data_IF_666783059613
#
_entry.id   IF_666783059613
#
_cell.length_a   1.000
_cell.length_b   1.000
_cell.length_c   1.000
_cell.angle_alpha   90.00
_cell.angle_beta   90.00
_cell.angle_gamma   90.00
#
_symmetry.space_group_name_H-M   'P 1'
#
loop_
_entity.id
_entity.type
_entity.pdbx_description
1 polymer ?
#
# COMPACT_ATOMS: atom_id res chain seq x y z
N UNK A 1 15.07 33.17 -32.33
CA UNK A 1 15.34 32.19 -31.25
C UNK A 1 14.06 32.20 -30.12
N UNK A 2 13.60 31.57 -29.72
CA UNK A 2 11.80 31.24 -29.16
C UNK A 2 12.67 30.64 -27.95
N UNK A 3 12.68 31.72 -26.82
CA UNK A 3 12.51 31.26 -25.48
C UNK A 3 11.11 30.24 -25.42
N UNK A 4 10.67 29.28 -25.25
CA UNK A 4 9.97 28.57 -24.51
C UNK A 4 9.86 26.99 -23.74
N UNK A 5 10.65 27.77 -22.42
CA UNK A 5 10.94 26.77 -21.16
C UNK A 5 9.40 27.35 -20.18
N UNK A 6 8.04 27.47 -20.99
CA UNK A 6 7.13 27.68 -20.26
C UNK A 6 6.81 25.77 -19.47
N UNK A 7 6.94 25.97 -18.41
CA UNK A 7 6.33 24.75 -17.51
C UNK A 7 4.96 24.76 -17.62
N UNK A 8 4.51 24.34 -18.41
CA UNK A 8 3.22 23.89 -18.40
C UNK A 8 2.79 23.51 -16.91
N UNK A 9 1.63 24.47 -16.30
CA UNK A 9 1.22 24.17 -15.31
C UNK A 9 0.75 22.93 -15.20
N UNK A 10 1.10 21.76 -13.96
CA UNK A 10 0.37 20.42 -13.74
C UNK A 10 -0.90 20.74 -13.76
N UNK A 11 -2.07 20.49 -14.28
CA UNK A 11 -3.78 20.33 -14.38
C UNK A 11 -3.64 19.84 -12.77
N UNK A 12 -3.81 20.30 -12.00
CA UNK A 12 -4.43 19.46 -10.78
C UNK A 12 -5.85 19.64 -10.20
N UNK A 13 -6.62 20.17 -11.64
CA UNK A 13 -8.14 19.70 -11.42
C UNK A 13 -8.35 18.49 -11.67
N UNK A 14 -7.98 17.04 -11.84
CA UNK A 14 -8.09 15.52 -11.55
C UNK A 14 -7.98 15.67 -9.93
N UNK A 15 -9.35 15.85 -9.13
CA UNK A 15 -9.39 15.37 -7.86
C UNK A 15 -8.76 13.86 -7.90
N UNK A 16 -7.49 14.14 -7.48
CA UNK A 16 -6.73 12.59 -7.37
C UNK A 16 -7.23 12.22 -5.25
N UNK A 17 -8.42 11.70 -5.92
CA UNK A 17 -8.88 10.97 -4.37
C UNK A 17 -7.79 10.18 -4.10
N UNK A 18 -6.80 10.33 -3.00
CA UNK A 18 -5.91 9.29 -2.50
C UNK A 18 -6.52 8.91 -1.36
N UNK A 19 -7.36 7.56 -1.35
CA UNK A 19 -7.27 6.49 -0.30
C UNK A 19 -6.71 5.75 0.84
N UNK A 20 -5.98 7.05 1.60
CA UNK A 20 -4.76 7.08 2.62
C UNK A 20 -4.94 5.84 2.98
N UNK A 21 -6.54 5.33 3.81
CA UNK A 21 -6.63 3.61 4.65
C UNK A 21 -6.43 2.64 3.72
N UNK A 22 -6.18 2.43 2.05
CA UNK A 22 -5.69 1.19 1.41
C UNK A 22 -4.12 1.09 1.75
N UNK A 23 -3.54 2.48 1.43
CA UNK A 23 -2.41 2.67 1.51
C UNK A 23 -1.92 1.92 3.08
N UNK A 24 -2.19 2.82 3.85
CA UNK A 24 -2.12 2.48 5.55
C UNK A 24 -2.26 0.92 5.90
N UNK A 25 -2.87 0.26 4.76
CA UNK A 25 -3.37 -1.19 5.27
C UNK A 25 -2.33 -2.35 4.37
N UNK A 26 -1.89 -1.76 2.96
CA UNK A 26 -1.06 -2.09 2.35
C UNK A 26 0.24 -2.09 2.89
N UNK A 27 0.74 -0.90 3.67
CA UNK A 27 1.65 -0.67 4.03
C UNK A 27 2.32 -1.84 5.61
N UNK A 28 0.66 -1.58 6.43
CA UNK A 28 0.82 -2.66 7.67
C UNK A 28 1.15 -4.13 7.17
N UNK A 29 0.80 -4.63 5.98
CA UNK A 29 0.97 -5.61 5.46
C UNK A 29 2.64 -6.11 5.09
N UNK A 30 2.99 -5.24 4.74
CA UNK A 30 4.37 -5.10 4.20
C UNK A 30 5.51 -5.14 5.26
N UNK A 31 4.90 -4.41 6.35
CA UNK A 31 6.17 -4.41 7.61
C UNK A 31 5.69 -5.41 8.82
N UNK A 32 4.27 -6.20 9.03
CA UNK A 32 3.75 -7.44 9.37
C UNK A 32 4.82 -8.53 8.21
N UNK A 33 4.97 -8.56 7.14
CA UNK A 33 5.09 -9.83 6.52
C UNK A 33 6.85 -9.51 6.66
N UNK A 34 7.57 -8.40 6.74
CA UNK A 34 9.26 -8.34 6.61
C UNK A 34 9.77 -8.70 8.61
N UNK A 35 8.51 -8.34 9.70
CA UNK A 35 8.72 -9.07 10.43
C UNK A 35 9.08 -10.45 10.43
N UNK A 36 7.71 -11.15 10.15
CA UNK A 36 7.74 -12.38 9.80
C UNK A 36 8.90 -13.22 9.38
N UNK A 37 9.42 -12.66 8.33
CA UNK A 37 10.89 -13.35 7.31
C UNK A 37 11.61 -13.29 8.37
N UNK A 38 11.86 -12.23 9.06
CA UNK A 38 13.16 -12.00 10.01
C UNK A 38 12.85 -12.55 11.40
N UNK A 39 11.91 -12.49 11.99
CA UNK A 39 11.28 -13.45 12.76
C UNK A 39 11.70 -14.79 12.81
N UNK A 40 12.13 -15.66 14.07
CA UNK A 40 12.38 -17.29 13.83
C UNK A 40 10.93 -17.85 14.59
N UNK A 41 10.21 -17.24 13.71
CA UNK A 41 8.57 -17.82 14.34
C UNK A 41 8.45 -19.17 14.28
N UNK A 42 7.91 -19.83 15.22
CA UNK A 42 7.15 -21.57 15.00
C UNK A 42 6.49 -21.46 13.71
N UNK A 43 6.02 -22.57 13.31
CA UNK A 43 5.15 -22.86 11.87
C UNK A 43 3.84 -22.40 12.25
N UNK A 44 3.22 -22.47 13.58
CA UNK A 44 2.10 -21.48 13.82
C UNK A 44 2.01 -20.52 14.13
N UNK A 45 2.80 -19.70 14.47
CA UNK A 45 2.74 -18.45 14.46
C UNK A 45 2.95 -17.65 13.27
N UNK A 46 4.15 -18.24 12.01
CA UNK A 46 4.31 -18.04 10.75
C UNK A 46 2.56 -18.09 10.10
N UNK A 47 1.87 -18.93 10.17
CA UNK A 47 0.45 -19.52 9.59
C UNK A 47 -0.62 -18.13 9.94
N UNK A 48 -0.08 -18.14 11.04
CA UNK A 48 -1.31 -16.84 11.96
C UNK A 48 -1.25 -15.50 11.14
N UNK A 49 0.42 -15.15 11.08
CA UNK A 49 0.74 -13.64 10.53
C UNK A 49 0.11 -13.79 8.70
N UNK A 50 0.46 -15.07 8.13
CA UNK A 50 -0.02 -14.98 6.81
C UNK A 50 -0.91 -15.04 7.05
N UNK A 51 -2.11 -15.46 7.29
CA UNK A 51 -3.71 -15.21 7.40
C UNK A 51 -3.79 -13.52 7.90
N UNK A 52 -3.07 -13.13 8.45
CA UNK A 52 -3.39 -11.64 9.55
C UNK A 52 -2.93 -10.67 7.81
N UNK A 53 -1.47 -11.21 7.30
CA UNK A 53 -1.33 -10.79 6.21
C UNK A 53 -2.28 -10.23 4.96
N UNK A 54 -3.02 -11.57 4.74
CA UNK A 54 -3.85 -12.25 3.83
C UNK A 54 -5.29 -11.42 3.78
N UNK A 55 -5.81 -11.08 5.34
CA UNK A 55 -7.05 -10.24 5.50
C UNK A 55 -6.82 -8.71 5.22
N UNK A 56 -5.55 -8.04 5.56
CA UNK A 56 -5.14 -6.77 4.99
C UNK A 56 -5.18 -6.59 3.67
N UNK A 57 -4.60 -7.21 3.00
CA UNK A 57 -4.83 -7.13 1.41
C UNK A 57 -6.28 -7.48 0.97
N UNK A 58 -6.89 -8.68 1.18
CA UNK A 58 -8.18 -8.86 0.97
C UNK A 58 -9.09 -7.31 1.36
N UNK A 59 -8.69 -6.76 2.38
CA UNK A 59 -9.93 -5.48 2.90
C UNK A 59 -9.50 -4.57 1.76
N UNK A 60 -8.35 -4.48 1.09
CA UNK A 60 -7.77 -3.26 0.22
C UNK A 60 -8.48 -3.73 -1.36
N UNK A 61 -8.79 -5.02 -1.09
CA UNK A 61 -9.07 -5.34 -2.61
C UNK A 61 -10.33 -4.96 -2.66
N UNK A 62 -11.08 -5.72 -1.53
CA UNK A 62 -12.65 -5.70 -1.60
C UNK A 62 -13.30 -4.20 -1.58
N UNK A 63 -12.96 -3.03 -1.10
CA UNK A 63 -12.60 -2.03 -0.71
C UNK A 63 -12.63 -1.15 -2.47
N UNK A 64 -11.73 -1.17 -3.71
CA UNK A 64 -11.24 -1.36 -4.48
C UNK A 64 -12.80 -1.70 -6.07
N UNK A 65 -13.79 -2.25 -5.27
CA UNK A 65 -14.97 -2.15 -6.16
C UNK A 65 -15.77 -1.50 -5.87
#
# INVERSE_FOLDING_TARGET
MKNFNQMTPVDTSENVIVHLNRFAKIEQAETIARNCINSHSNPADFMIIICCIADLLHSVIEQSE
#
